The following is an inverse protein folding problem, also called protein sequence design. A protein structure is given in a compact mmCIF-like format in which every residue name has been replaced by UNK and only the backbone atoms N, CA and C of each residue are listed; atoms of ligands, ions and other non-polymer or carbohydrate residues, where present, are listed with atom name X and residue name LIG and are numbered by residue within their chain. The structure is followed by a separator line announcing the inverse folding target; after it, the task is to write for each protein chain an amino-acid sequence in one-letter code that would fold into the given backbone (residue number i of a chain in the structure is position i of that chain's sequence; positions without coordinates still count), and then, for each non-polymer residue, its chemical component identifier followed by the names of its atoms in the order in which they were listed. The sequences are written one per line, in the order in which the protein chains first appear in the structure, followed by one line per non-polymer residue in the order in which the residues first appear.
data_IF_919363553603
#
_entry.id   IF_919363553603
#
_cell.length_a   1.000
_cell.length_b   1.000
_cell.length_c   1.000
_cell.angle_alpha   90.00
_cell.angle_beta   90.00
_cell.angle_gamma   90.00
#
_symmetry.space_group_name_H-M   'P 1'
#
loop_
_entity.id
_entity.type
_entity.pdbx_description
1 polymer ?
#
# COMPACT_ATOMS: atom_id res chain seq x y z
N UNK A 1 24.58 8.79 -5.23
CA UNK A 1 24.03 7.74 -4.86
C UNK A 1 22.62 8.51 -4.77
N UNK A 2 21.52 8.17 -5.09
CA UNK A 2 19.94 8.48 -4.63
C UNK A 2 19.50 7.59 -3.60
N UNK A 3 19.39 8.14 -2.03
CA UNK A 3 18.26 6.85 -1.47
C UNK A 3 17.04 7.17 -2.06
N UNK A 4 16.25 5.96 -2.21
CA UNK A 4 15.30 5.16 -2.26
C UNK A 4 14.17 6.37 -1.45
N UNK A 5 12.91 6.78 -1.69
CA UNK A 5 11.88 7.72 -0.95
C UNK A 5 10.72 6.07 -0.87
N UNK A 6 10.79 6.12 0.98
CA UNK A 6 9.89 5.02 1.52
C UNK A 6 8.70 5.66 2.24
N UNK A 7 7.48 5.49 2.24
CA UNK A 7 6.09 5.78 2.63
C UNK A 7 5.11 4.63 3.06
N UNK A 8 4.86 4.70 4.14
CA UNK A 8 4.09 4.03 4.63
C UNK A 8 2.67 4.28 5.11
N UNK A 9 2.32 3.06 5.00
CA UNK A 9 0.53 3.25 4.71
C UNK A 9 -0.31 2.37 6.06
N UNK A 10 -0.74 2.88 7.02
CA UNK A 10 -1.41 1.78 8.16
C UNK A 10 -2.66 1.61 7.52
N UNK A 11 -3.01 0.51 7.78
CA UNK A 11 -4.93 0.06 7.56
C UNK A 11 -4.93 -0.76 9.00
N UNK A 12 -5.93 0.35 9.47
CA UNK A 12 -6.73 -0.07 10.87
C UNK A 12 -6.79 -1.26 11.01
N UNK A 13 -7.93 -1.63 9.98
CA UNK A 13 -8.48 -3.00 9.91
C UNK A 13 -8.25 -4.09 10.05
N UNK A 14 -7.22 -4.41 9.41
CA UNK A 14 -5.86 -5.55 9.91
C UNK A 14 -4.63 -5.10 10.09
N UNK A 15 -4.55 -4.08 10.85
CA UNK A 15 -3.34 -3.80 11.44
C UNK A 15 -1.69 -3.82 10.83
N UNK A 16 -2.16 -3.53 9.31
CA UNK A 16 -1.27 -4.17 8.07
C UNK A 16 -0.04 -2.52 7.87
N UNK A 17 0.73 -2.68 7.65
CA UNK A 17 1.77 -1.79 7.17
C UNK A 17 2.31 -2.00 5.82
N UNK A 18 1.39 -1.09 4.54
CA UNK A 18 1.94 -1.55 3.72
C UNK A 18 3.43 -0.40 3.18
N UNK A 19 4.13 -0.32 2.01
CA UNK A 19 5.13 0.22 1.89
C UNK A 19 5.35 0.38 0.38
N UNK A 20 5.41 1.98 -0.15
CA UNK A 20 5.90 2.36 -1.51
C UNK A 20 7.39 2.62 -1.26
N UNK A 21 8.31 1.86 -2.25
CA UNK A 21 9.78 2.46 -2.23
C UNK A 21 10.08 2.57 -3.62
N UNK A 22 9.93 3.78 -3.70
CA UNK A 22 10.67 4.48 -4.96
C UNK A 22 11.62 5.11 -5.48
N UNK A 23 12.40 4.62 -6.78
CA UNK A 23 13.59 5.98 -6.63
C UNK A 23 13.08 6.89 -7.46
N UNK A 24 13.75 8.21 -7.26
CA UNK A 24 13.01 9.48 -7.81
C UNK A 24 13.65 9.69 -9.20
N UNK A 25 14.91 9.30 -9.35
CA UNK A 25 15.45 8.55 -10.69
C UNK A 25 15.25 8.48 -11.51
N UNK A 26 14.83 7.20 -11.79
CA UNK A 26 14.17 6.32 -12.50
C UNK A 26 12.97 6.09 -12.71
N UNK A 27 12.13 6.50 -11.83
CA UNK A 27 10.19 6.35 -11.84
C UNK A 27 10.25 4.79 -11.45
N UNK A 28 11.06 4.15 -10.93
CA UNK A 28 11.06 2.88 -10.78
C UNK A 28 10.52 2.68 -9.00
N UNK A 29 8.76 2.01 -8.85
CA UNK A 29 8.37 1.75 -7.29
C UNK A 29 8.40 0.40 -7.26
N UNK A 30 7.91 0.12 -6.20
CA UNK A 30 7.30 -1.12 -5.78
C UNK A 30 6.55 -0.97 -4.21
N UNK A 31 5.50 -1.75 -4.45
CA UNK A 31 4.63 -2.17 -3.17
C UNK A 31 5.08 -3.22 -2.50
N UNK A 32 4.83 -3.39 -1.25
CA UNK A 32 5.17 -3.70 -0.22
C UNK A 32 3.92 -4.55 0.21
N UNK A 33 3.46 -5.72 0.38
CA UNK A 33 2.41 -5.97 1.62
C UNK A 33 0.99 -4.71 1.09
N UNK A 34 0.40 -5.01 -0.02
CA UNK A 34 -0.46 -4.21 -0.32
C UNK A 34 -1.95 -5.02 0.51
N UNK A 35 -2.50 -4.01 0.39
CA UNK A 35 -4.31 -4.85 1.07
C UNK A 35 -4.66 -4.64 -0.02
N UNK A 36 -6.11 -5.29 0.03
CA UNK A 36 -7.36 -5.49 -0.56
C UNK A 36 -8.41 -5.47 0.81
N UNK A 37 -9.29 -4.11 0.45
CA UNK A 37 -10.57 -4.40 1.19
C UNK A 37 -11.15 -5.28 1.19
N UNK A 38 -11.54 -5.76 2.24
CA UNK A 38 -12.41 -6.98 2.33
C UNK A 38 -12.96 -7.03 3.49
N UNK A 39 -14.85 -7.16 3.20
CA UNK A 39 -16.28 -7.11 3.95
C UNK A 39 -16.35 -9.23 4.39
N UNK A 40 -16.07 -9.72 5.22
CA UNK A 40 -16.44 -10.88 5.77
C UNK A 40 -17.91 -11.19 5.51
N UNK A 41 -18.92 -9.99 5.89
CA UNK A 41 -20.11 -10.45 6.18
C UNK A 41 -20.66 -10.87 4.57
N UNK A 42 -20.54 -9.67 3.67
CA UNK A 42 -21.18 -9.85 2.39
C UNK A 42 -20.34 -10.68 1.32
N UNK A 43 -19.22 -10.76 1.74
CA UNK A 43 -17.28 -11.29 1.22
C UNK A 43 -17.27 -10.74 -0.53
N UNK A 44 -17.22 -9.32 0.03
CA UNK A 44 -17.01 -7.93 -0.93
C UNK A 44 -15.53 -7.60 -0.37
N UNK A 45 -14.96 -7.21 -2.43
CA UNK A 45 -14.08 -7.00 -1.94
C UNK A 45 -13.96 -5.10 -2.49
N UNK A 46 -13.17 -4.11 -1.65
CA UNK A 46 -12.84 -2.67 -2.28
C UNK A 46 -11.96 -2.19 -2.76
N UNK A 47 -11.07 -0.68 -3.49
CA UNK A 47 -10.34 -0.50 -3.91
C UNK A 47 -10.37 0.88 -2.33
N UNK A 48 -10.66 0.85 -1.81
CA UNK A 48 -10.91 2.11 -1.06
C UNK A 48 -9.76 2.84 -0.56
N UNK A 49 -9.35 1.70 -0.09
CA UNK A 49 -7.81 2.16 0.81
C UNK A 49 -6.66 2.29 -0.20
N UNK A 50 -6.86 1.34 -1.56
CA UNK A 50 -5.89 2.10 -2.47
C UNK A 50 -6.21 3.78 -3.05
N UNK A 51 -7.19 4.03 -2.94
CA UNK A 51 -7.74 5.42 -3.40
C UNK A 51 -7.59 6.53 -2.70
N UNK A 52 -7.51 6.85 -1.76
CA UNK A 52 -7.45 7.06 -0.52
C UNK A 52 -5.72 8.04 -0.67
#
# INVERSE_FOLDING_TARGET
MTTSEVHSFFDEATFTVSYLVADPKTGRAAIIDSVLDFDPASGRTSTRSADA
#
